data_IF_351686846452
#
_entry.id   IF_351686846452
#
_cell.length_a   1.000
_cell.length_b   1.000
_cell.length_c   1.000
_cell.angle_alpha   90.00
_cell.angle_beta   90.00
_cell.angle_gamma   90.00
#
_symmetry.space_group_name_H-M   'P 1'
#
loop_
_entity.id
_entity.type
_entity.pdbx_description
1 polymer ?
#
# COMPACT_ATOMS: atom_id res chain seq x y z
N UNK A 1 -39.46 -10.65 -28.42
CA UNK A 1 -39.50 -11.19 -26.61
C UNK A 1 -37.79 -11.44 -26.42
N UNK A 2 -37.29 -11.13 -25.57
CA UNK A 2 -36.18 -11.79 -24.87
C UNK A 2 -35.17 -13.14 -25.90
N UNK A 3 -34.10 -12.53 -25.93
CA UNK A 3 -32.67 -12.00 -25.10
C UNK A 3 -31.27 -12.76 -24.89
N UNK A 4 -30.16 -12.05 -24.84
CA UNK A 4 -29.21 -12.82 -24.51
C UNK A 4 -27.86 -12.03 -24.76
N UNK A 5 -27.80 -11.04 -24.01
CA UNK A 5 -26.38 -10.55 -23.53
C UNK A 5 -25.48 -11.52 -22.72
N UNK A 6 -24.38 -11.85 -22.99
CA UNK A 6 -23.36 -12.96 -22.42
C UNK A 6 -22.61 -12.24 -22.07
N UNK A 7 -22.07 -12.39 -20.98
CA UNK A 7 -20.75 -11.80 -19.65
C UNK A 7 -19.96 -12.29 -21.13
N UNK A 8 -19.40 -10.99 -21.60
CA UNK A 8 -18.10 -10.69 -21.81
C UNK A 8 -16.82 -11.43 -21.45
N UNK A 9 -15.91 -11.97 -21.87
CA UNK A 9 -14.68 -12.14 -21.25
C UNK A 9 -13.74 -11.18 -20.59
N UNK A 10 -13.71 -11.48 -19.52
CA UNK A 10 -12.91 -10.37 -18.50
C UNK A 10 -11.92 -10.19 -19.11
N UNK A 11 -11.37 -8.55 -19.00
CA UNK A 11 -10.05 -7.65 -19.19
C UNK A 11 -8.44 -8.97 -18.75
N UNK A 12 -8.26 -9.09 -20.25
CA UNK A 12 -7.04 -9.85 -20.21
C UNK A 12 -6.47 -9.79 -21.44
N UNK A 13 -6.08 -8.60 -21.53
CA UNK A 13 -5.19 -8.14 -23.13
C UNK A 13 -4.42 -9.04 -23.81
N UNK A 14 -4.01 -9.46 -24.85
CA UNK A 14 -3.08 -10.18 -25.68
C UNK A 14 -1.16 -9.33 -25.27
N UNK A 15 -1.58 -9.70 -24.05
CA UNK A 15 -0.03 -9.30 -23.68
C UNK A 15 0.71 -10.79 -23.56
N UNK A 16 1.95 -11.37 -24.11
CA UNK A 16 2.44 -12.67 -23.41
C UNK A 16 2.99 -12.81 -22.51
N UNK A 17 2.83 -11.87 -21.58
CA UNK A 17 3.10 -11.94 -20.03
C UNK A 17 1.82 -12.70 -19.70
N UNK A 18 2.34 -14.04 -19.21
CA UNK A 18 1.09 -14.23 -18.58
C UNK A 18 1.68 -14.23 -16.69
N UNK A 19 0.99 -13.40 -16.06
CA UNK A 19 1.13 -13.28 -14.82
C UNK A 19 0.93 -14.25 -14.32
N UNK A 20 1.96 -15.19 -13.39
CA UNK A 20 1.75 -16.26 -12.14
C UNK A 20 0.63 -16.02 -11.33
N UNK A 21 -0.56 -16.72 -10.67
CA UNK A 21 -1.31 -16.58 -9.63
C UNK A 21 -0.28 -16.57 -8.57
N UNK A 22 -0.04 -15.40 -7.92
CA UNK A 22 0.99 -14.95 -6.81
C UNK A 22 -0.58 -15.94 -5.60
N UNK A 23 0.00 -15.77 -4.82
CA UNK A 23 -0.23 -16.91 -3.32
C UNK A 23 -0.75 -15.89 -2.71
N UNK A 24 -2.11 -15.94 -1.99
CA UNK A 24 -2.64 -14.80 -0.82
C UNK A 24 -1.88 -14.61 0.12
N UNK A 25 -0.84 -15.18 0.49
CA UNK A 25 -0.08 -15.68 1.80
C UNK A 25 0.94 -14.21 1.29
N UNK A 26 1.59 -14.25 -0.01
CA UNK A 26 2.68 -13.68 -0.01
C UNK A 26 2.16 -12.14 -0.56
N UNK A 27 0.69 -11.89 -0.91
CA UNK A 27 0.29 -10.47 -0.41
C UNK A 27 0.39 -10.04 0.84
N UNK A 28 0.01 -11.07 1.76
CA UNK A 28 -0.25 -10.92 2.84
C UNK A 28 0.77 -10.40 3.72
N UNK A 29 1.69 -11.20 3.58
CA UNK A 29 3.43 -10.59 4.02
C UNK A 29 3.97 -9.41 3.63
N UNK A 30 3.90 -9.10 1.94
CA UNK A 30 4.24 -8.15 1.71
C UNK A 30 3.38 -6.93 2.05
N UNK A 31 2.64 -6.72 2.18
CA UNK A 31 1.07 -5.82 2.98
C UNK A 31 1.88 -5.87 4.34
N UNK A 32 2.00 -6.76 4.91
CA UNK A 32 2.02 -6.67 6.50
C UNK A 32 3.50 -6.35 6.93
N UNK A 33 4.75 -6.54 6.09
CA UNK A 33 6.25 -5.88 5.84
C UNK A 33 6.13 -4.60 5.65
N UNK A 34 5.33 -3.91 4.61
CA UNK A 34 5.44 -2.74 3.89
C UNK A 34 4.70 -1.96 5.02
N UNK A 35 3.61 -2.15 5.25
CA UNK A 35 2.72 -1.67 6.89
C UNK A 35 3.82 -0.90 8.15
N UNK A 36 4.17 -2.14 8.59
CA UNK A 36 5.16 -2.06 9.23
C UNK A 36 6.49 -1.48 9.39
N UNK A 37 6.85 -1.21 8.17
CA UNK A 37 7.77 -0.34 7.47
C UNK A 37 7.30 1.22 7.54
N UNK A 38 5.79 1.76 6.84
CA UNK A 38 5.63 2.55 7.18
C UNK A 38 5.28 3.00 8.72
N UNK A 39 4.42 2.25 9.04
CA UNK A 39 4.31 2.69 10.54
C UNK A 39 5.33 3.02 11.52
N UNK A 40 6.69 2.06 11.32
CA UNK A 40 7.68 3.01 11.75
C UNK A 40 8.32 4.11 11.75
N UNK A 41 7.64 4.59 10.60
CA UNK A 41 8.20 5.82 10.03
C UNK A 41 7.33 7.13 10.86
N UNK A 42 5.50 6.89 10.44
CA UNK A 42 4.73 7.53 11.33
C UNK A 42 5.09 7.55 12.74
N UNK A 43 5.23 6.52 13.48
CA UNK A 43 5.72 6.16 14.87
C UNK A 43 6.82 6.96 15.13
N UNK A 44 7.78 7.23 14.45
CA UNK A 44 9.16 7.56 14.39
C UNK A 44 9.09 9.27 14.62
N UNK A 45 8.13 9.92 12.98
CA UNK A 45 7.83 10.88 12.84
C UNK A 45 6.70 11.66 14.44
N UNK A 46 6.33 10.75 14.96
CA UNK A 46 5.55 11.23 16.21
C UNK A 46 6.12 12.04 17.36
N UNK A 47 7.60 11.52 17.30
CA UNK A 47 8.49 11.84 18.12
C UNK A 47 9.29 13.05 17.54
N UNK A 48 9.64 12.93 16.61
CA UNK A 48 10.53 13.63 15.83
C UNK A 48 10.06 14.71 15.54
N UNK A 49 8.89 14.95 15.55
CA UNK A 49 7.80 16.07 14.69
C UNK A 49 7.52 17.67 15.90
N UNK A 50 8.20 16.98 17.06
CA UNK A 50 7.88 18.33 18.19
C UNK A 50 9.91 19.08 17.94
N UNK A 51 10.52 17.90 17.29
CA UNK A 51 12.21 18.06 17.21
C UNK A 51 11.70 19.20 16.25
N UNK A 52 11.61 18.50 15.01
CA UNK A 52 11.64 19.12 13.41
C UNK A 52 10.65 20.30 13.02
N UNK A 53 9.76 20.31 13.86
CA UNK A 53 8.81 21.85 13.84
C UNK A 53 9.32 22.42 14.09
N UNK A 54 9.99 23.05 14.92
CA UNK A 54 10.74 23.90 15.93
C UNK A 54 9.92 24.63 17.13
N UNK A 55 8.85 23.55 17.55
CA UNK A 55 8.12 23.81 18.81
C UNK A 55 9.24 23.82 20.03
N UNK A 56 10.38 23.48 20.36
CA UNK A 56 11.29 23.53 21.01
C UNK A 56 12.61 23.96 20.88
N UNK A 57 12.86 25.03 20.57
CA UNK A 57 14.43 25.63 21.00
C UNK A 57 14.67 25.25 22.24
N UNK A 58 16.47 24.79 22.03
CA UNK A 58 16.56 24.82 23.50
C UNK A 58 17.36 25.92 24.44
N UNK A 59 16.90 27.31 23.83
CA UNK A 59 17.48 28.39 24.47
C UNK A 59 16.04 29.62 24.22
N UNK A 60 15.08 28.88 24.69
CA UNK A 60 13.90 29.12 25.66
C UNK A 60 14.19 29.17 26.94
N UNK A 61 14.84 29.90 27.92
CA UNK A 61 14.96 29.95 29.36
C UNK A 61 14.37 31.54 29.65
#
# INVERSE_FOLDING_TARGET
MAGGHGPGPRHGGAHPIAIPPVRPLYRFAAVGLGASMWFFLFYRARYDLPVLLGMRHPWDH
#
